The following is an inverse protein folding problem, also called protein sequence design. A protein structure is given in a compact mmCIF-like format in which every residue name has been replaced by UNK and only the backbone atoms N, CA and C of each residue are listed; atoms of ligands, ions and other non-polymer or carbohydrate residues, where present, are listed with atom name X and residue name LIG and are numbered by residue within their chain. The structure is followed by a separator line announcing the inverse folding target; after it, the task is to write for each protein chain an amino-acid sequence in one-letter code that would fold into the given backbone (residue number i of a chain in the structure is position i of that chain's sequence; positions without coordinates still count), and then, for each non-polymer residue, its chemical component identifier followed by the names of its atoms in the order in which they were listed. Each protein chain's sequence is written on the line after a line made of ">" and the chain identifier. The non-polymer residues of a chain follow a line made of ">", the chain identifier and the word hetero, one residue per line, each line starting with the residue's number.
data_IF_017706099651
#
_entry.id   IF_017706099651
#
_cell.length_a   1.000
_cell.length_b   1.000
_cell.length_c   1.000
_cell.angle_alpha   90.00
_cell.angle_beta   90.00
_cell.angle_gamma   90.00
#
_symmetry.space_group_name_H-M   'P 1'
#
loop_
_entity.id
_entity.type
_entity.pdbx_description
1 polymer ?
#
# COMPACT_ATOMS: atom_id res chain seq x y z
N UNK A 1 -9.85 -19.07 -30.76
CA UNK A 1 -9.37 -18.10 -30.80
C UNK A 1 -9.67 -16.72 -30.67
N UNK A 2 -11.15 -16.62 -30.89
CA UNK A 2 -11.59 -15.40 -30.49
C UNK A 2 -11.70 -15.47 -28.67
N UNK A 3 -11.69 -16.56 -28.47
CA UNK A 3 -11.86 -16.75 -26.94
C UNK A 3 -10.57 -16.47 -26.40
N UNK A 4 -9.61 -16.29 -26.71
CA UNK A 4 -8.69 -16.02 -26.10
C UNK A 4 -8.12 -14.54 -25.68
N UNK A 5 -8.49 -13.76 -27.22
CA UNK A 5 -8.78 -12.04 -27.29
C UNK A 5 -10.11 -12.02 -26.23
N UNK A 6 -11.24 -12.47 -26.08
CA UNK A 6 -12.11 -12.22 -25.22
C UNK A 6 -12.09 -12.69 -23.73
N UNK A 7 -10.80 -13.41 -23.38
CA UNK A 7 -10.82 -13.24 -22.15
C UNK A 7 -9.83 -12.80 -21.66
N UNK A 8 -8.74 -12.17 -21.91
CA UNK A 8 -7.98 -10.92 -22.24
C UNK A 8 -8.71 -9.85 -21.76
N UNK A 9 -9.57 -9.33 -22.69
CA UNK A 9 -10.55 -8.52 -22.31
C UNK A 9 -11.27 -8.10 -21.54
N UNK A 10 -11.57 -9.63 -20.69
CA UNK A 10 -12.54 -9.85 -19.51
C UNK A 10 -11.69 -9.34 -18.03
N UNK A 11 -11.05 -10.32 -18.37
CA UNK A 11 -9.02 -9.33 -17.42
C UNK A 11 -8.75 -8.69 -16.91
N UNK A 12 -8.51 -7.45 -18.22
CA UNK A 12 -8.47 -5.71 -18.36
C UNK A 12 -9.54 -5.27 -17.83
N UNK A 13 -10.90 -5.72 -17.95
CA UNK A 13 -12.31 -5.23 -17.27
C UNK A 13 -12.15 -5.21 -15.95
N UNK A 14 -11.46 -6.18 -14.80
CA UNK A 14 -11.43 -6.52 -13.87
C UNK A 14 -10.73 -5.31 -12.63
N UNK A 15 -11.19 -5.17 -11.54
CA UNK A 15 -10.39 -3.90 -11.23
C UNK A 15 -9.28 -4.91 -10.41
N UNK A 16 -8.25 -3.56 -10.24
CA UNK A 16 -7.18 -4.14 -9.84
C UNK A 16 -6.64 -3.08 -8.53
N UNK A 17 -6.56 -3.92 -7.34
CA UNK A 17 -6.57 -2.40 -6.12
C UNK A 17 -4.51 -2.93 -5.97
N UNK A 18 -4.14 -1.80 -5.30
CA UNK A 18 -3.02 -2.37 -4.66
C UNK A 18 -2.53 -2.16 -3.42
N UNK A 19 -2.45 -2.64 -2.88
CA UNK A 19 -2.08 -2.57 -1.47
C UNK A 19 -0.49 -2.76 -0.75
N UNK A 20 -0.04 -1.49 0.33
CA UNK A 20 1.05 -1.29 0.53
C UNK A 20 0.81 -1.91 2.30
N UNK A 21 1.35 -2.48 2.64
CA UNK A 21 1.55 -2.93 4.04
C UNK A 21 2.78 -2.71 4.91
N UNK A 22 2.99 -1.97 5.85
CA UNK A 22 4.22 -1.67 6.48
C UNK A 22 4.25 -1.90 8.10
N UNK A 23 4.78 -2.32 8.33
CA UNK A 23 5.68 -2.59 10.09
C UNK A 23 6.90 -2.19 10.25
N UNK A 24 7.36 -2.73 11.74
CA UNK A 24 9.02 -2.32 11.98
C UNK A 24 9.98 -3.41 11.13
N UNK A 25 9.19 -3.96 10.46
CA UNK A 25 10.18 -5.42 9.96
C UNK A 25 10.24 -4.92 7.92
N UNK A 26 9.67 -4.18 7.58
CA UNK A 26 9.21 -4.15 6.34
C UNK A 26 8.28 -4.16 5.94
N UNK A 27 8.38 -3.60 4.32
CA UNK A 27 7.04 -3.36 3.94
C UNK A 27 6.95 -4.57 2.97
N UNK A 28 5.23 -4.45 2.04
CA UNK A 28 4.96 -5.27 1.59
C UNK A 28 4.15 -4.60 0.29
N UNK A 29 4.33 -4.86 -0.90
CA UNK A 29 3.44 -4.26 -2.33
C UNK A 29 3.12 -5.30 -2.74
N UNK A 30 1.22 -5.31 -3.31
CA UNK A 30 0.44 -6.26 -3.58
C UNK A 30 -0.30 -5.82 -4.41
N UNK A 31 -1.14 -6.67 -4.91
CA UNK A 31 -2.36 -6.17 -6.11
C UNK A 31 -3.78 -7.48 -5.78
N UNK A 32 -4.67 -6.74 -5.67
CA UNK A 32 -5.76 -7.79 -5.49
C UNK A 32 -6.53 -7.45 -6.56
N UNK A 33 -6.94 -8.75 -7.80
CA UNK A 33 -7.69 -8.66 -9.03
C UNK A 33 -8.64 -9.74 -8.73
N UNK A 34 -9.99 -9.36 -8.43
CA UNK A 34 -10.58 -10.77 -8.45
C UNK A 34 -10.70 -10.96 -7.02
N UNK A 35 -10.33 -12.52 -6.92
CA UNK A 35 -9.50 -13.28 -5.96
C UNK A 35 -8.06 -13.67 -6.40
N UNK A 36 -7.63 -13.22 -7.19
CA UNK A 36 -6.05 -13.12 -7.44
C UNK A 36 -5.52 -12.46 -6.68
N UNK A 37 -4.81 -12.60 -5.39
CA UNK A 37 -3.60 -11.67 -4.66
C UNK A 37 -1.66 -11.85 -5.20
N UNK A 38 -1.15 -10.79 -5.54
CA UNK A 38 -0.13 -10.97 -5.97
C UNK A 38 1.25 -9.97 -5.24
N UNK A 39 1.96 -10.64 -4.49
CA UNK A 39 3.19 -9.39 -4.21
C UNK A 39 3.92 -9.36 -5.43
N UNK A 40 4.08 -7.86 -5.26
CA UNK A 40 5.14 -7.87 -6.25
C UNK A 40 6.36 -7.38 -5.69
N UNK A 41 6.47 -7.29 -4.27
CA UNK A 41 7.43 -7.05 -3.97
C UNK A 41 7.31 -6.72 -2.67
N UNK A 42 8.57 -7.10 -1.76
CA UNK A 42 9.10 -6.80 -0.84
C UNK A 42 10.45 -5.86 0.37
N UNK A 43 10.19 -5.51 0.83
CA UNK A 43 11.62 -5.16 1.09
C UNK A 43 11.47 -5.44 3.06
N UNK A 44 12.74 -5.33 3.77
CA UNK A 44 12.98 -5.96 5.25
C UNK A 44 13.52 -4.38 5.70
N UNK A 45 13.35 -4.26 6.68
CA UNK A 45 13.86 -2.55 7.30
C UNK A 45 14.52 -3.16 8.98
N UNK A 46 15.51 -2.81 8.93
CA UNK A 46 16.04 -2.43 10.55
C UNK A 46 15.87 -0.97 11.59
N UNK A 47 14.55 -1.12 12.32
CA UNK A 47 14.76 -0.04 12.67
C UNK A 47 15.06 0.04 14.01
N UNK A 48 15.63 0.99 14.76
CA UNK A 48 15.71 1.00 16.33
C UNK A 48 14.65 0.89 17.12
N UNK A 49 14.82 -0.25 17.87
CA UNK A 49 13.53 -0.03 19.21
C UNK A 49 13.49 1.12 20.10
N UNK A 50 12.15 1.16 20.52
CA UNK A 50 11.95 2.57 21.49
C UNK A 50 12.93 1.96 22.65
N UNK A 51 14.01 2.24 23.49
CA UNK A 51 14.52 1.64 24.53
C UNK A 51 14.87 3.02 24.93
N UNK A 52 14.26 3.35 25.90
CA UNK A 52 14.23 4.17 27.31
C UNK A 52 15.33 3.54 28.24
N UNK A 53 16.25 2.47 27.77
CA UNK A 53 17.43 2.30 29.17
C UNK A 53 18.15 3.24 28.99
N UNK A 54 18.30 3.45 30.54
CA UNK A 54 19.66 4.82 31.33
C UNK A 54 21.03 4.10 30.79
N UNK A 55 21.26 5.83 30.86
CA UNK A 55 22.86 5.81 29.62
C UNK A 55 22.89 6.24 28.46
N UNK A 56 22.12 6.09 27.80
CA UNK A 56 22.38 6.22 26.45
C UNK A 56 20.94 7.51 26.20
N UNK A 57 22.06 8.78 25.64
CA UNK A 57 21.39 10.57 25.13
C UNK A 57 20.25 10.09 24.69
N UNK A 58 19.43 10.25 25.18
CA UNK A 58 17.82 9.94 24.49
C UNK A 58 17.48 10.92 23.10
N UNK A 59 17.85 11.76 23.77
CA UNK A 59 17.63 13.01 22.43
C UNK A 59 18.37 12.23 20.96
N UNK A 60 19.93 11.64 21.02
CA UNK A 60 20.74 11.29 19.74
C UNK A 60 20.07 9.70 19.12
N UNK A 61 19.19 8.60 20.24
CA UNK A 61 18.98 8.20 20.00
C UNK A 61 17.51 8.31 19.45
N UNK A 62 16.68 9.37 19.61
CA UNK A 62 15.55 9.38 18.72
C UNK A 62 15.82 10.28 17.29
N UNK A 63 16.89 10.68 17.19
CA UNK A 63 16.93 11.93 16.04
C UNK A 63 17.33 10.45 14.89
N UNK A 64 18.23 9.96 15.65
CA UNK A 64 18.56 8.76 14.54
C UNK A 64 17.50 7.78 14.09
N UNK A 65 16.47 7.12 15.35
CA UNK A 65 15.88 6.65 14.51
C UNK A 65 14.38 6.93 13.95
N UNK A 66 14.24 8.41 14.25
CA UNK A 66 13.00 9.69 12.86
C UNK A 66 13.73 9.56 11.93
N UNK A 67 15.27 9.63 11.90
CA UNK A 67 15.57 9.59 10.42
C UNK A 67 15.56 8.23 9.89
N UNK A 68 15.72 7.58 10.43
CA UNK A 68 15.79 6.16 9.70
C UNK A 68 14.35 5.68 9.38
N UNK A 69 13.55 5.83 10.24
CA UNK A 69 11.90 6.00 9.81
C UNK A 69 11.85 6.56 8.80
N UNK A 70 11.85 8.29 8.70
CA UNK A 70 11.73 8.78 7.40
C UNK A 70 12.25 8.19 6.33
N UNK A 71 13.40 7.87 6.47
CA UNK A 71 13.99 7.41 5.43
C UNK A 71 13.48 6.19 4.70
N UNK A 72 12.88 4.86 5.71
CA UNK A 72 11.58 4.00 5.52
C UNK A 72 10.54 4.46 4.55
N UNK A 73 10.00 5.31 4.99
CA UNK A 73 8.57 5.63 4.69
C UNK A 73 8.80 6.41 3.54
N UNK A 74 10.15 6.67 2.95
CA UNK A 74 10.23 7.83 1.77
C UNK A 74 10.56 6.58 1.23
N UNK A 75 11.07 5.79 0.97
CA UNK A 75 11.39 4.38 -0.16
C UNK A 75 9.89 3.73 -0.11
N UNK A 76 9.48 3.45 0.23
CA UNK A 76 8.23 3.00 0.48
C UNK A 76 7.48 3.96 -0.61
N UNK A 77 7.67 5.45 -0.52
CA UNK A 77 6.73 5.77 -1.70
C UNK A 77 7.35 5.81 -2.38
N UNK A 78 8.46 6.17 -2.93
CA UNK A 78 8.95 5.79 -4.12
C UNK A 78 9.17 4.69 -4.66
N UNK A 79 9.19 3.47 -4.33
CA UNK A 79 8.86 2.31 -4.38
C UNK A 79 6.93 1.95 -5.32
N UNK A 80 6.40 2.88 -4.42
CA UNK A 80 5.10 2.79 -4.84
C UNK A 80 4.56 3.53 -5.69
N UNK A 81 5.11 4.35 -6.34
CA UNK A 81 5.66 5.20 -7.61
C UNK A 81 5.99 4.40 -8.98
N UNK A 82 7.35 3.53 -8.22
CA UNK A 82 7.34 2.42 -9.59
C UNK A 82 6.46 1.14 -9.93
N UNK A 83 6.02 0.86 -8.81
CA UNK A 83 5.03 -0.34 -8.88
C UNK A 83 3.09 -0.19 -9.38
N UNK A 84 3.43 1.35 -8.74
CA UNK A 84 1.77 1.46 -9.13
C UNK A 84 1.36 2.57 -10.44
N UNK A 85 2.54 2.88 -11.03
CA UNK A 85 2.07 4.19 -12.12
C UNK A 85 2.71 2.68 -13.16
N UNK A 86 2.31 3.42 -14.15
CA UNK A 86 2.74 2.60 -15.50
C UNK A 86 3.65 3.83 -16.06
N UNK A 87 4.97 3.21 -16.40
CA UNK A 87 5.73 4.58 -17.50
C UNK A 87 5.72 4.73 -18.43
N UNK A 88 4.90 4.01 -19.22
CA UNK A 88 4.67 3.87 -20.56
C UNK A 88 3.34 4.88 -20.55
N UNK A 89 2.11 4.77 -19.86
CA UNK A 89 0.91 5.92 -19.98
C UNK A 89 1.66 7.08 -19.14
N UNK A 90 2.19 6.83 -17.88
CA UNK A 90 2.02 8.10 -16.38
C UNK A 90 1.39 8.01 -15.76
N UNK A 91 0.07 6.75 -15.69
CA UNK A 91 -1.14 7.02 -14.90
C UNK A 91 -0.97 5.71 -14.07
N UNK A 92 -1.85 6.00 -12.73
CA UNK A 92 -1.93 4.07 -12.05
C UNK A 92 -2.58 3.21 -13.24
N UNK A 93 -1.58 1.93 -12.94
CA UNK A 93 -2.32 0.68 -13.16
C UNK A 93 -3.13 -0.04 -12.23
N UNK A 94 -3.72 0.97 -10.96
CA UNK A 94 -4.32 0.37 -9.95
C UNK A 94 -5.62 1.05 -10.00
N UNK A 95 -6.57 0.85 -10.06
CA UNK A 95 -8.10 1.42 -9.81
C UNK A 95 -8.18 2.03 -8.35
N UNK A 96 -7.57 1.61 -7.46
CA UNK A 96 -7.68 1.94 -6.07
C UNK A 96 -6.49 1.60 -5.31
N UNK A 97 -6.07 1.88 -4.41
CA UNK A 97 -4.90 2.15 -3.70
C UNK A 97 -5.36 2.14 -1.82
N UNK A 98 -4.89 0.49 -0.90
CA UNK A 98 -5.43 0.44 0.11
C UNK A 98 -3.80 0.61 0.86
N UNK A 99 -3.80 1.64 1.63
CA UNK A 99 -2.54 1.79 2.40
C UNK A 99 -2.86 0.77 3.94
N UNK A 100 -2.30 0.09 4.42
CA UNK A 100 -2.11 -0.78 5.84
C UNK A 100 -0.57 -0.62 6.72
N UNK A 101 -0.92 -0.60 7.84
CA UNK A 101 0.23 -0.04 8.71
C UNK A 101 0.03 -0.44 10.23
N UNK A 102 1.22 -0.95 10.91
CA UNK A 102 0.80 -0.77 12.56
C UNK A 102 0.44 1.03 12.99
N UNK A 103 -0.05 0.47 14.06
CA UNK A 103 -0.63 1.96 14.41
C UNK A 103 0.34 3.56 13.83
N UNK A 104 1.61 3.10 14.35
CA UNK A 104 2.37 4.04 14.48
C UNK A 104 2.57 4.71 12.81
N UNK A 105 2.78 3.48 11.81
CA UNK A 105 2.86 3.60 10.40
C UNK A 105 1.69 4.35 9.62
N UNK A 106 0.51 3.70 10.61
CA UNK A 106 -0.89 4.32 9.45
C UNK A 106 -0.83 5.70 10.07
N UNK A 107 -0.56 6.38 11.04
CA UNK A 107 -0.79 8.15 11.48
C UNK A 107 0.74 8.17 10.13
N UNK A 108 1.85 8.18 9.61
CA UNK A 108 2.45 8.79 8.34
C UNK A 108 2.18 8.09 7.32
N UNK A 109 1.13 6.99 7.08
CA UNK A 109 0.54 6.64 6.08
C UNK A 109 -0.47 7.79 5.75
N UNK A 110 -1.48 8.02 6.93
CA UNK A 110 -2.43 8.96 6.54
C UNK A 110 -2.16 10.40 6.38
N UNK A 111 -0.93 10.87 6.03
CA UNK A 111 -0.52 12.30 6.43
C UNK A 111 -0.81 12.81 4.47
N UNK A 112 -1.49 13.70 4.39
CA UNK A 112 -1.49 14.87 2.87
C UNK A 112 -0.82 14.54 2.60
N UNK A 113 -1.17 14.39 1.08
CA UNK A 113 0.50 15.11 -0.11
C UNK A 113 1.69 13.78 0.22
N UNK A 114 1.99 12.87 0.87
CA UNK A 114 2.83 11.87 0.97
C UNK A 114 3.64 10.82 0.04
N UNK A 115 2.16 10.55 -0.88
CA UNK A 115 2.78 10.14 -2.40
C UNK A 115 2.49 10.81 -3.58
N UNK A 116 3.16 10.60 -4.77
CA UNK A 116 3.03 10.97 -5.67
C UNK A 116 1.13 11.05 -5.99
N UNK A 117 0.99 12.57 -6.81
CA UNK A 117 -0.33 13.16 -6.55
C UNK A 117 -1.41 11.82 -7.35
N UNK A 118 -0.85 10.95 -8.51
CA UNK A 118 -1.36 10.08 -9.26
C UNK A 118 -1.96 9.08 -8.09
N UNK A 119 -1.06 8.47 -7.98
CA UNK A 119 -1.42 7.76 -6.60
C UNK A 119 -2.39 8.36 -5.10
N UNK A 120 -2.07 9.60 -4.48
CA UNK A 120 -2.89 9.78 -3.72
C UNK A 120 -4.09 9.81 -4.43
N UNK A 121 -4.46 10.75 -5.33
CA UNK A 121 -6.13 10.81 -5.66
C UNK A 121 -6.39 8.88 -6.07
N UNK A 122 -5.55 8.18 -5.45
CA UNK A 122 -6.39 6.66 -5.95
C UNK A 122 -6.57 5.85 -4.10
N UNK A 123 -5.96 6.66 -3.24
CA UNK A 123 -5.58 6.02 -2.12
C UNK A 123 -7.24 5.88 -1.68
N UNK A 124 -7.98 4.71 -1.21
CA UNK A 124 -9.38 4.85 -0.86
C UNK A 124 -9.47 4.55 0.67
N UNK A 125 -8.43 3.91 1.24
CA UNK A 125 -8.41 4.20 3.05
C UNK A 125 -6.74 3.51 3.13
N UNK A 126 -6.56 4.50 4.84
CA UNK A 126 -5.81 3.28 5.26
C UNK A 126 -6.02 2.45 6.22
N UNK A 127 -5.88 1.71 6.98
CA UNK A 127 -6.23 0.45 7.50
C UNK A 127 -5.14 -0.31 8.64
N UNK A 128 -5.52 -0.43 10.19
CA UNK A 128 -4.62 -0.83 10.83
C UNK A 128 -4.26 -2.48 10.76
N UNK A 129 -3.12 -2.80 10.68
CA UNK A 129 -2.69 -4.16 10.94
C UNK A 129 -1.77 -4.58 11.97
N UNK A 130 -2.68 -5.55 12.40
CA UNK A 130 -1.49 -6.15 13.50
C UNK A 130 -0.14 -6.70 12.84
N UNK A 131 -0.27 -7.38 12.04
CA UNK A 131 1.09 -8.26 11.46
C UNK A 131 1.68 -7.46 10.09
N UNK A 132 3.18 -8.27 10.30
CA UNK A 132 3.78 -7.83 8.99
C UNK A 132 3.92 -8.68 7.77
N UNK A 133 4.80 -8.26 6.89
CA UNK A 133 4.49 -8.93 5.87
C UNK A 133 3.68 -9.26 5.03
N UNK A 134 3.27 -10.46 4.58
CA UNK A 134 2.43 -11.02 4.11
C UNK A 134 0.89 -11.22 4.70
N UNK A 135 0.92 -11.65 5.76
CA UNK A 135 0.04 -11.91 6.54
C UNK A 135 -0.41 -10.38 6.81
N UNK A 136 0.17 -9.08 7.17
CA UNK A 136 -0.14 -7.85 6.80
C UNK A 136 -1.06 -7.58 5.54
N UNK A 137 -0.81 -8.01 4.59
CA UNK A 137 -1.23 -7.95 3.30
C UNK A 137 -2.39 -8.54 3.66
N UNK A 138 -2.66 -9.28 3.54
CA UNK A 138 -3.99 -10.41 3.58
C UNK A 138 -4.96 -9.94 5.04
N UNK A 139 -4.09 -9.14 5.94
CA UNK A 139 -5.04 -8.86 6.70
C UNK A 139 -5.57 -7.37 6.23
N UNK A 140 -5.00 -7.00 5.70
CA UNK A 140 -5.47 -5.46 4.63
C UNK A 140 -5.99 -6.05 4.02
N UNK A 141 -6.34 -6.87 3.33
CA UNK A 141 -7.38 -7.44 1.68
C UNK A 141 -8.98 -7.46 3.15
N UNK A 142 -8.48 -8.21 3.90
CA UNK A 142 -10.12 -8.52 4.85
C UNK A 142 -10.48 -7.68 5.66
N UNK A 143 -9.49 -6.06 5.77
CA UNK A 143 -9.73 -5.42 6.57
C UNK A 143 -10.27 -4.28 5.60
N UNK A 144 -10.36 -4.26 4.41
CA UNK A 144 -10.64 -3.60 3.32
C UNK A 144 -11.93 -4.01 2.52
N UNK A 145 -12.31 -5.06 3.12
CA UNK A 145 -13.56 -5.60 1.97
C UNK A 145 -14.79 -4.77 1.85
N UNK A 146 -15.02 -3.71 3.03
CA UNK A 146 -16.32 -2.94 2.55
C UNK A 146 -15.95 -1.82 1.61
N UNK A 147 -14.95 -1.66 1.96
CA UNK A 147 -14.24 -0.16 1.15
C UNK A 147 -13.75 -0.58 -0.09
N UNK A 148 -13.60 -1.92 -0.64
CA UNK A 148 -13.16 -2.40 -1.60
C UNK A 148 -14.75 -2.46 -2.58
N UNK A 149 -15.97 -3.10 -1.49
CA UNK A 149 -16.92 -3.17 -2.46
C UNK A 149 -17.33 -1.83 -2.80
N UNK A 150 -17.37 -0.86 -1.89
CA UNK A 150 -17.96 0.40 -2.42
C UNK A 150 -17.50 0.99 -3.49
N UNK A 151 -15.97 1.37 -3.45
CA UNK A 151 -14.94 1.15 -4.34
C UNK A 151 -15.72 0.54 -6.22
N UNK A 152 -15.76 -0.77 -6.13
CA UNK A 152 -16.83 -1.42 -7.12
C UNK A 152 -18.17 -0.99 -7.63
N UNK A 153 -19.05 -0.78 -6.37
CA UNK A 153 -20.04 -0.30 -6.74
C UNK A 153 -20.40 0.77 -6.81
N UNK A 154 -19.65 2.05 -6.74
CA UNK A 154 -18.91 3.35 -7.70
C UNK A 154 -18.73 3.31 -8.83
N UNK A 155 -18.12 2.36 -9.11
CA UNK A 155 -17.40 2.34 -10.33
C UNK A 155 -18.59 2.09 -11.56
N UNK A 156 -19.53 0.68 -11.29
CA UNK A 156 -20.35 0.37 -11.83
C UNK A 156 -21.51 1.18 -11.99
N UNK A 157 -21.92 1.93 -10.87
CA UNK A 157 -22.51 3.29 -11.17
C UNK A 157 -22.26 3.80 -11.79
N UNK A 158 -21.02 4.45 -11.76
CA UNK A 158 -20.38 5.52 -13.26
C UNK A 158 -20.74 4.82 -14.48
N UNK A 159 -20.27 3.46 -14.74
CA UNK A 159 -20.77 3.24 -15.98
C UNK A 159 -22.05 2.68 -16.52
N UNK A 160 -23.00 2.83 -16.10
CA UNK A 160 -24.38 2.78 -15.69
C UNK A 160 -24.79 3.68 -16.18
N UNK A 161 -24.47 4.72 -16.10
CA UNK A 161 -24.95 6.23 -16.38
C UNK A 161 -23.97 6.44 -17.82
#
# INVERSE_FOLDING_TARGET
>A
MVDVHHTDKLQESEDKFGFIAMDYNGAVFGTLSGNTREVLHKFGVYLPKKYGRSGVPVLRFSRARMEKRHNYVKKTVDLATQFYINPATSQPNVSGLILAGSADFKTELSRPNMFDPRLQAKILGVVDVSYGGEHGFNQAIELSSEILSKAKFTQEKCLSE
#
